data_IF_558810429186
#
_entry.id   IF_558810429186
#
_cell.length_a   1.000
_cell.length_b   1.000
_cell.length_c   1.000
_cell.angle_alpha   90.00
_cell.angle_beta   90.00
_cell.angle_gamma   90.00
#
_symmetry.space_group_name_H-M   'P 1'
#
loop_
_entity.id
_entity.type
_entity.pdbx_description
1 polymer ?
#
# COMPACT_ATOMS: atom_id res chain seq x y z
N UNK A 1 -11.39 -11.93 -8.50
CA UNK A 1 -9.66 -11.83 -8.14
C UNK A 1 -9.58 -11.83 -10.18
N UNK A 2 -8.28 -11.36 -10.39
CA UNK A 2 -8.10 -11.18 -12.02
C UNK A 2 -6.89 -12.22 -11.37
N UNK A 3 -6.81 -13.08 -13.17
CA UNK A 3 -5.72 -13.87 -13.21
C UNK A 3 -4.85 -13.54 -14.28
N UNK A 4 -3.38 -13.68 -14.30
CA UNK A 4 -2.58 -12.90 -15.19
C UNK A 4 -1.15 -14.01 -15.36
N UNK A 5 -1.39 -15.06 -16.18
CA UNK A 5 -0.34 -15.58 -16.88
C UNK A 5 0.31 -16.66 -15.63
N UNK A 6 -0.71 -17.19 -14.63
CA UNK A 6 0.29 -17.66 -13.69
C UNK A 6 0.22 -17.15 -12.28
N UNK A 7 -0.08 -15.81 -12.47
CA UNK A 7 0.23 -14.89 -11.56
C UNK A 7 -1.43 -13.86 -11.45
N UNK A 8 -1.37 -13.51 -10.20
CA UNK A 8 -2.65 -12.60 -9.74
C UNK A 8 -2.89 -11.72 -8.60
N UNK A 9 -3.69 -10.73 -9.06
CA UNK A 9 -3.79 -9.86 -7.63
C UNK A 9 -4.08 -10.42 -6.62
N UNK A 10 -3.39 -9.86 -5.72
CA UNK A 10 -3.71 -10.57 -4.62
C UNK A 10 -3.94 -9.37 -3.17
N UNK A 11 -4.15 -8.37 -3.54
CA UNK A 11 -4.59 -7.50 -2.74
C UNK A 11 -4.77 -6.14 -3.20
N UNK A 12 -5.09 -5.19 -3.13
CA UNK A 12 -4.85 -3.56 -3.52
C UNK A 12 -5.96 -2.99 -2.37
N UNK A 13 -5.66 -1.78 -1.96
CA UNK A 13 -6.28 -0.83 -1.46
C UNK A 13 -6.17 0.71 -1.48
N UNK A 14 -6.73 1.56 -1.63
CA UNK A 14 -7.16 3.06 -1.86
C UNK A 14 -7.47 3.51 -0.59
N UNK A 15 -6.35 3.93 0.39
CA UNK A 15 -6.56 4.55 1.25
C UNK A 15 -6.50 6.23 1.62
N UNK A 16 -6.67 6.44 3.02
CA UNK A 16 -6.25 7.77 3.05
C UNK A 16 -5.42 7.92 4.66
N UNK A 17 -4.42 7.99 4.60
CA UNK A 17 -3.59 8.06 5.86
C UNK A 17 -3.28 9.14 7.06
N UNK A 18 -4.31 10.48 6.08
CA UNK A 18 -4.37 11.42 7.38
C UNK A 18 -5.45 11.32 8.12
N UNK A 19 -6.75 10.40 7.60
CA UNK A 19 -7.29 9.97 8.64
C UNK A 19 -7.31 8.68 8.99
N UNK A 20 -6.75 7.87 8.23
CA UNK A 20 -6.29 6.65 9.13
C UNK A 20 -7.73 5.90 8.45
N UNK A 21 -8.16 5.74 6.83
CA UNK A 21 -9.15 5.05 6.97
C UNK A 21 -8.84 4.29 5.34
N UNK A 22 -9.77 3.67 5.05
CA UNK A 22 -10.01 2.85 3.82
C UNK A 22 -11.02 3.74 3.02
N UNK A 23 -11.15 3.74 1.58
CA UNK A 23 -12.10 3.58 0.92
C UNK A 23 -12.28 2.93 0.04
N UNK A 24 -11.93 1.99 -0.21
CA UNK A 24 -11.84 0.59 -0.78
C UNK A 24 -10.78 -0.35 -0.71
N UNK A 25 -10.95 -1.41 -1.00
CA UNK A 25 -9.76 -2.58 -0.81
C UNK A 25 -10.28 -3.79 -1.62
N UNK A 26 -9.15 -4.56 -1.63
CA UNK A 26 -9.25 -6.30 -1.96
C UNK A 26 -8.68 -7.01 -1.05
N UNK A 27 -8.88 -8.07 -0.16
CA UNK A 27 -8.07 -8.43 0.49
C UNK A 27 -7.19 -7.94 1.41
N UNK A 28 -7.34 -6.96 2.09
CA UNK A 28 -6.79 -6.22 2.97
C UNK A 28 -8.10 -6.37 4.39
N UNK A 29 -7.66 -6.62 5.35
CA UNK A 29 -8.31 -6.83 6.59
C UNK A 29 -8.27 -5.56 6.78
N UNK A 30 -7.24 -4.65 7.70
CA UNK A 30 -6.90 -3.63 8.10
C UNK A 30 -5.78 -2.73 7.36
N UNK A 31 -6.00 -1.59 7.63
CA UNK A 31 -4.38 -0.59 7.70
C UNK A 31 -3.53 -0.26 8.92
N UNK A 32 -2.59 0.03 9.59
CA UNK A 32 -2.17 0.71 11.02
C UNK A 32 -0.86 1.65 10.05
N UNK A 33 -1.31 2.50 10.82
CA UNK A 33 -0.11 3.85 10.71
C UNK A 33 0.57 3.65 11.25
N UNK A 34 2.13 3.26 11.03
CA UNK A 34 3.59 3.04 11.66
C UNK A 34 3.99 4.68 11.84
N UNK A 35 3.97 5.68 11.47
CA UNK A 35 4.04 7.13 11.60
C UNK A 35 3.96 7.66 10.61
N UNK A 36 4.28 9.31 10.46
CA UNK A 36 4.24 9.93 9.65
C UNK A 36 4.84 9.20 8.22
N UNK A 37 4.23 8.97 7.15
CA UNK A 37 4.47 8.65 6.20
C UNK A 37 5.02 7.06 5.91
N UNK A 38 4.33 6.35 6.84
CA UNK A 38 4.66 4.89 6.91
C UNK A 38 3.26 4.03 7.66
N UNK A 39 2.95 3.49 6.57
CA UNK A 39 1.92 2.19 6.68
C UNK A 39 2.20 1.11 6.64
N UNK A 40 1.03 0.15 7.24
CA UNK A 40 1.11 -0.90 7.07
C UNK A 40 -0.04 -1.80 6.73
N UNK A 41 -0.12 -2.33 5.69
CA UNK A 41 -1.67 -3.34 4.68
C UNK A 41 -1.40 -4.93 5.17
N UNK A 42 -2.49 -4.96 6.11
CA UNK A 42 -2.53 -6.09 6.34
C UNK A 42 -3.06 -7.33 5.35
N UNK A 43 -3.36 -8.42 5.10
CA UNK A 43 -4.04 -9.08 4.08
C UNK A 43 -5.56 -9.61 5.68
N UNK A 44 -6.80 -9.97 4.45
CA UNK A 44 -7.33 -10.83 5.08
C UNK A 44 -7.07 -12.36 4.73
N UNK A 45 -6.61 -12.52 3.66
CA UNK A 45 -6.05 -13.79 3.27
C UNK A 45 -4.48 -14.02 3.34
N UNK A 46 -3.20 -14.77 3.74
CA UNK A 46 -2.34 -14.35 3.87
C UNK A 46 -1.60 -14.51 2.06
N UNK A 47 -0.84 -14.08 1.56
CA UNK A 47 0.35 -14.39 0.61
C UNK A 47 0.69 -16.14 0.75
N UNK A 48 1.01 -16.82 -0.31
CA UNK A 48 1.27 -17.76 0.17
C UNK A 48 2.96 -18.25 0.63
N UNK A 49 3.30 -17.05 0.14
CA UNK A 49 5.12 -17.03 0.42
C UNK A 49 5.26 -15.08 0.62
N UNK A 50 6.90 -14.75 0.71
CA UNK A 50 7.27 -13.16 0.68
C UNK A 50 7.76 -12.86 -0.60
N UNK A 51 7.53 -14.01 -1.71
CA UNK A 51 8.38 -13.39 -3.02
C UNK A 51 7.26 -12.48 -3.86
N UNK A 52 6.31 -12.02 -3.20
CA UNK A 52 4.81 -11.10 -3.98
C UNK A 52 5.85 -9.98 -4.54
N UNK A 53 5.15 -8.95 -4.90
CA UNK A 53 5.71 -7.97 -5.52
C UNK A 53 4.59 -6.97 -5.37
N UNK A 54 4.91 -5.91 -4.38
CA UNK A 54 4.10 -4.99 -4.39
C UNK A 54 4.66 -3.53 -4.67
N UNK A 55 3.57 -2.47 -5.15
CA UNK A 55 3.88 -0.80 -5.46
C UNK A 55 2.20 -0.09 -5.22
N UNK A 56 2.76 1.26 -5.68
CA UNK A 56 1.97 2.51 -4.77
C UNK A 56 2.54 3.56 -5.39
N UNK A 57 1.79 4.36 -5.04
CA UNK A 57 1.51 5.62 -5.02
C UNK A 57 0.89 6.25 -4.23
N UNK A 58 1.33 7.51 -3.56
CA UNK A 58 0.47 8.79 -2.61
C UNK A 58 0.40 10.38 -3.00
N UNK A 59 -0.32 10.72 -2.85
CA UNK A 59 -0.56 12.27 -3.44
C UNK A 59 -1.50 12.61 -2.18
N UNK A 60 -2.31 13.83 -3.21
CA UNK A 60 -3.68 14.45 -2.94
C UNK A 60 -4.87 14.07 -3.70
N UNK A 61 -6.09 13.60 -3.09
CA UNK A 61 -6.95 12.76 -3.52
C UNK A 61 -7.72 13.86 -4.53
N UNK A 62 -7.19 15.02 -4.14
CA UNK A 62 -8.17 16.59 -5.13
C UNK A 62 -7.06 16.93 -6.42
N UNK A 63 -5.97 15.96 -6.59
CA UNK A 63 -5.33 16.38 -7.48
C UNK A 63 -4.15 17.76 -7.58
N UNK A 64 -4.42 18.04 -6.02
CA UNK A 64 -3.33 19.25 -5.80
C UNK A 64 -2.02 18.90 -5.08
N UNK A 65 -1.81 17.67 -5.44
CA UNK A 65 -0.51 17.29 -5.30
C UNK A 65 1.23 18.46 -5.80
N UNK A 66 1.70 18.86 -5.19
CA UNK A 66 2.94 20.22 -5.78
C UNK A 66 4.29 19.30 -5.76
N UNK A 67 4.51 18.22 -5.32
CA UNK A 67 5.62 17.71 -5.25
C UNK A 67 5.51 15.76 -5.26
N UNK A 68 6.37 15.08 -6.17
CA UNK A 68 6.61 13.83 -6.19
C UNK A 68 6.50 13.50 -4.98
N UNK A 69 6.03 12.10 -5.26
CA UNK A 69 6.07 10.93 -3.96
C UNK A 69 7.42 10.05 -4.15
N UNK A 70 8.09 9.56 -3.49
CA UNK A 70 8.83 8.09 -3.51
C UNK A 70 7.86 7.34 -2.48
N UNK A 71 7.55 5.99 -2.88
CA UNK A 71 7.21 4.80 -2.53
C UNK A 71 8.50 4.18 -2.23
N UNK A 72 8.08 2.99 -0.98
CA UNK A 72 9.56 2.19 -0.70
C UNK A 72 9.56 0.80 0.62
N UNK A 73 9.47 -0.14 0.18
CA UNK A 73 9.23 -0.83 1.37
C UNK A 73 9.92 -0.31 2.74
N UNK A 74 9.06 -0.12 4.03
CA UNK A 74 9.82 -0.20 5.16
C UNK A 74 9.91 -0.85 6.23
N UNK A 75 9.82 -2.48 5.69
CA UNK A 75 9.73 -3.07 6.66
C UNK A 75 10.04 -4.71 5.85
N UNK A 76 10.52 -5.70 7.16
CA UNK A 76 10.76 -7.51 6.56
C UNK A 76 9.28 -7.56 5.99
N UNK A 77 9.27 -8.10 4.98
CA UNK A 77 8.09 -8.45 3.66
C UNK A 77 7.71 -9.88 4.52
N UNK A 78 6.31 -9.99 4.85
CA UNK A 78 5.80 -11.34 5.37
C UNK A 78 4.54 -11.69 4.39
N UNK A 79 4.60 -12.89 4.87
CA UNK A 79 2.66 -13.27 4.76
C UNK A 79 1.38 -12.80 4.84
N UNK A 80 1.73 -12.03 5.83
CA UNK A 80 0.06 -11.75 6.16
C UNK A 80 0.13 -10.22 6.33
N UNK A 81 1.43 -9.45 6.00
CA UNK A 81 1.18 -7.71 5.55
C UNK A 81 2.22 -7.40 4.67
N UNK A 82 2.42 -6.12 4.05
CA UNK A 82 3.68 -5.43 3.80
C UNK A 82 3.50 -4.37 4.57
N UNK A 83 4.63 -3.20 4.11
CA UNK A 83 4.64 -2.06 4.99
C UNK A 83 5.66 -1.31 3.84
N UNK A 84 4.62 -0.11 4.01
CA UNK A 84 5.42 0.85 3.09
C UNK A 84 5.57 1.99 3.86
N UNK A 85 6.60 2.79 3.29
CA UNK A 85 7.04 4.33 3.55
C UNK A 85 6.77 5.29 2.68
N UNK A 86 6.79 6.37 1.80
CA UNK A 86 6.66 7.24 1.27
C UNK A 86 6.46 8.92 1.76
N UNK A 87 7.52 9.53 1.01
CA UNK A 87 7.93 10.79 1.35
C UNK A 87 7.70 11.63 -0.08
N UNK A 88 7.85 13.02 0.08
CA UNK A 88 7.92 13.69 -1.30
C UNK A 88 9.83 14.45 -0.65
N UNK A 89 10.03 14.80 -1.48
CA UNK A 89 12.03 15.01 -1.76
C UNK A 89 12.15 15.81 -0.61
N UNK A 90 11.15 16.42 -0.19
CA UNK A 90 11.12 18.08 0.95
C UNK A 90 11.07 17.27 2.03
N UNK A 91 10.07 16.48 2.57
CA UNK A 91 9.50 16.55 3.78
C UNK A 91 8.62 15.16 3.83
N UNK A 92 8.87 14.21 5.05
CA UNK A 92 7.97 13.06 5.26
C UNK A 92 6.25 13.61 5.57
N UNK A 93 5.33 13.16 4.95
CA UNK A 93 3.84 13.91 6.00
C UNK A 93 2.80 12.42 5.43
N UNK A 94 1.72 12.61 5.86
CA UNK A 94 0.62 11.94 5.98
C UNK A 94 0.33 12.34 4.61
N UNK A 95 -0.38 11.37 3.42
CA UNK A 95 -0.99 12.28 2.60
C UNK A 95 -2.72 10.95 2.93
N UNK A 96 -3.83 12.11 1.85
CA UNK A 96 -5.10 11.86 1.72
C UNK A 96 -5.16 10.69 0.50
N UNK A 97 -4.17 10.65 -0.03
CA UNK A 97 -4.82 9.16 -1.00
C UNK A 97 -2.86 8.35 -1.25
N UNK A 98 -3.30 7.44 -0.72
CA UNK A 98 -2.11 6.49 -0.59
C UNK A 98 -2.92 4.93 -1.35
N UNK A 99 -2.57 4.69 -2.69
CA UNK A 99 -3.40 3.65 -3.59
C UNK A 99 -2.11 2.72 -3.20
N UNK A 100 -2.15 0.95 -3.22
CA UNK A 100 -1.26 -0.16 -3.40
C UNK A 100 -1.80 -1.36 -3.74
N UNK A 101 -0.72 -2.09 -4.65
CA UNK A 101 -1.31 -2.83 -5.62
C UNK A 101 -0.16 -4.20 -5.24
N UNK A 102 -0.58 -5.28 -4.59
CA UNK A 102 0.16 -6.58 -4.64
C UNK A 102 -0.35 -7.75 -5.39
N UNK A 103 0.55 -8.21 -6.26
CA UNK A 103 0.76 -9.48 -7.43
C UNK A 103 1.30 -10.02 -6.50
N UNK A 104 0.85 -11.43 -6.95
CA UNK A 104 1.47 -12.57 -6.47
C UNK A 104 1.41 -13.77 -7.39
N UNK A 105 2.10 -14.72 -7.24
CA UNK A 105 2.12 -16.40 -8.00
C UNK A 105 1.03 -16.82 -7.66
N UNK A 106 0.10 -17.71 -8.30
CA UNK A 106 -0.85 -18.79 -7.90
C UNK A 106 -0.10 -19.72 -7.27
#
# INVERSE_FOLDING_TARGET
>A
MAYFGGNFIHAWCNANHDSVSVRDSYNISSITDNGTGRMKFNFSTNADNTTYVFSGMAGNQTGTTTNGRIMMNDAAVNVAHFSVRYRSLATVLDDNLVCVICVAEN
#
